data_IF_128341676770
#
_entry.id   IF_128341676770
#
_cell.length_a   1.000
_cell.length_b   1.000
_cell.length_c   1.000
_cell.angle_alpha   90.00
_cell.angle_beta   90.00
_cell.angle_gamma   90.00
#
_symmetry.space_group_name_H-M   'P 1'
#
loop_
_entity.id
_entity.type
_entity.pdbx_description
1 polymer ?
#
# COMPACT_ATOMS: atom_id res chain seq x y z
N UNK A 1 -5.86 15.84 -13.62
CA UNK A 1 -4.22 16.21 -13.67
C UNK A 1 -4.61 18.24 -13.62
N UNK A 2 -5.70 18.49 -14.33
CA UNK A 2 -5.98 20.03 -14.36
C UNK A 2 -5.15 20.96 -13.43
N UNK A 3 -5.43 20.87 -12.20
CA UNK A 3 -4.86 21.20 -10.89
C UNK A 3 -3.30 21.56 -10.89
N UNK A 4 -2.60 20.50 -11.61
CA UNK A 4 -1.20 20.40 -11.39
C UNK A 4 -0.63 20.68 -12.21
N UNK A 5 -1.29 21.16 -13.55
CA UNK A 5 -0.89 21.35 -15.06
C UNK A 5 -0.17 22.04 -14.83
N UNK A 6 0.50 23.19 -14.42
CA UNK A 6 1.33 24.39 -14.36
C UNK A 6 2.71 23.97 -13.90
N UNK A 7 2.79 22.76 -13.28
CA UNK A 7 3.69 21.82 -11.90
C UNK A 7 4.88 20.53 -12.87
N UNK A 8 3.75 20.04 -14.41
CA UNK A 8 4.27 19.11 -15.16
C UNK A 8 5.11 19.45 -16.49
N UNK A 9 6.11 18.77 -16.31
CA UNK A 9 7.47 19.27 -17.59
C UNK A 9 7.78 17.37 -17.87
N UNK A 10 8.46 17.68 -18.78
CA UNK A 10 8.91 16.32 -19.65
C UNK A 10 10.50 15.97 -19.62
N UNK A 11 10.78 15.00 -19.14
CA UNK A 11 12.60 15.07 -18.60
C UNK A 11 12.72 13.27 -19.97
N UNK A 12 13.78 13.15 -20.69
CA UNK A 12 13.97 11.64 -21.41
C UNK A 12 12.51 10.91 -20.89
N UNK A 13 12.02 11.65 -21.72
CA UNK A 13 9.76 10.80 -22.42
C UNK A 13 9.49 10.56 -21.12
N UNK A 14 10.10 11.12 -19.86
CA UNK A 14 9.52 10.86 -18.64
C UNK A 14 8.10 12.30 -18.21
N UNK A 15 7.17 11.82 -17.76
CA UNK A 15 6.35 12.81 -17.09
C UNK A 15 6.78 13.11 -15.95
N UNK A 16 7.10 14.45 -15.92
CA UNK A 16 7.62 14.96 -14.33
C UNK A 16 7.00 15.99 -13.74
N UNK A 17 6.66 16.19 -11.95
CA UNK A 17 6.22 17.17 -11.37
C UNK A 17 6.99 17.17 -10.34
N UNK A 18 7.08 18.86 -10.00
CA UNK A 18 7.51 19.78 -9.19
C UNK A 18 9.44 19.69 -9.92
N UNK A 19 10.09 19.49 -8.70
CA UNK A 19 11.28 18.84 -9.24
C UNK A 19 11.95 17.38 -10.05
N UNK A 20 11.43 16.82 -9.53
CA UNK A 20 11.94 15.28 -9.12
C UNK A 20 11.37 14.23 -8.62
N UNK A 21 9.61 13.89 -9.19
CA UNK A 21 8.84 13.29 -9.01
C UNK A 21 8.40 12.93 -10.43
N UNK A 22 8.17 11.50 -10.46
CA UNK A 22 7.78 10.65 -11.95
C UNK A 22 6.64 10.76 -11.63
N UNK A 23 5.45 11.00 -12.45
CA UNK A 23 3.94 11.22 -12.86
C UNK A 23 3.65 9.62 -12.69
N UNK A 24 3.48 8.55 -12.50
CA UNK A 24 2.97 7.85 -12.46
C UNK A 24 1.92 6.86 -13.17
N UNK A 25 1.84 6.18 -14.82
CA UNK A 25 0.66 5.96 -15.27
C UNK A 25 0.36 4.24 -14.46
N UNK A 26 -1.13 5.10 -14.24
CA UNK A 26 -1.91 3.91 -13.47
C UNK A 26 -1.13 2.15 -14.03
N UNK A 27 -1.06 1.64 -14.67
CA UNK A 27 -0.59 0.57 -15.45
C UNK A 27 0.68 0.07 -14.75
N UNK A 28 1.43 1.47 -13.98
CA UNK A 28 2.65 0.84 -13.17
C UNK A 28 2.56 0.88 -11.37
N UNK A 29 1.29 1.72 -11.24
CA UNK A 29 0.96 1.36 -9.87
C UNK A 29 1.01 0.61 -8.85
N UNK A 30 0.83 -0.98 -9.19
CA UNK A 30 0.52 -2.10 -8.46
C UNK A 30 2.02 -2.85 -8.00
N UNK A 31 3.15 -2.42 -9.72
CA UNK A 31 4.19 -2.69 -9.64
C UNK A 31 5.43 -1.86 -8.73
N UNK A 32 4.79 -0.65 -8.89
CA UNK A 32 5.56 0.69 -8.28
C UNK A 32 4.87 0.20 -6.64
N UNK A 33 4.08 -0.15 -6.13
CA UNK A 33 3.59 -0.51 -4.72
C UNK A 33 4.35 -1.87 -4.50
N UNK A 34 4.12 -2.65 -4.79
CA UNK A 34 4.59 -4.01 -4.54
C UNK A 34 6.19 -3.64 -3.94
N UNK A 35 6.94 -2.84 -5.15
CA UNK A 35 8.47 -2.95 -4.60
C UNK A 35 8.81 -1.46 -3.30
N UNK A 36 7.66 -1.07 -3.56
CA UNK A 36 7.73 0.10 -2.24
C UNK A 36 6.97 -0.98 -0.62
N UNK A 37 6.46 -1.57 -0.50
CA UNK A 37 5.94 -2.57 -0.04
C UNK A 37 6.60 -4.06 0.55
N UNK A 38 8.28 -3.86 -0.26
CA UNK A 38 9.05 -5.40 0.11
C UNK A 38 9.09 -6.25 1.54
N UNK A 39 9.02 -5.12 2.19
CA UNK A 39 9.31 -5.69 3.68
C UNK A 39 7.69 -4.95 4.72
N UNK A 40 6.85 -4.89 3.98
CA UNK A 40 5.78 -4.49 4.92
C UNK A 40 5.46 -3.61 6.13
N UNK A 41 6.13 -2.44 5.57
CA UNK A 41 7.50 -1.66 6.20
C UNK A 41 6.01 -0.49 6.87
N UNK A 42 4.84 -0.79 6.85
CA UNK A 42 3.71 -0.05 7.61
C UNK A 42 3.08 0.90 6.74
N UNK A 43 2.23 1.75 6.87
CA UNK A 43 1.53 2.84 6.38
C UNK A 43 2.29 3.66 6.01
N UNK A 44 2.84 4.28 6.83
CA UNK A 44 3.41 5.73 6.87
C UNK A 44 4.77 5.69 6.19
N UNK A 45 5.27 4.07 6.04
CA UNK A 45 6.88 4.31 5.63
C UNK A 45 6.38 3.81 3.91
N UNK A 46 5.37 3.46 3.83
CA UNK A 46 5.20 2.82 2.28
C UNK A 46 4.69 4.29 1.66
N UNK A 47 3.85 5.33 2.18
CA UNK A 47 3.18 6.54 1.73
C UNK A 47 4.67 7.44 1.42
N UNK A 48 5.87 7.54 2.71
CA UNK A 48 6.97 8.29 2.43
C UNK A 48 7.77 7.78 0.88
N UNK A 49 8.23 6.24 0.91
CA UNK A 49 8.81 5.56 0.37
C UNK A 49 8.02 6.09 -1.21
N UNK A 50 6.84 6.00 -1.80
CA UNK A 50 6.25 6.20 -2.51
C UNK A 50 6.57 7.66 -2.95
N UNK A 51 6.04 8.87 -2.38
CA UNK A 51 6.23 9.94 -2.44
C UNK A 51 7.70 10.77 -3.16
N UNK A 52 8.59 10.39 -2.23
CA UNK A 52 10.06 10.38 -2.71
C UNK A 52 10.50 9.95 -3.81
N UNK A 53 9.57 9.58 -4.45
CA UNK A 53 10.04 9.28 -6.14
C UNK A 53 8.86 9.32 -7.11
N UNK A 54 7.40 8.90 -7.29
CA UNK A 54 6.36 8.90 -7.76
C UNK A 54 5.68 10.50 -7.39
N UNK A 55 4.46 10.86 -8.27
CA UNK A 55 3.08 11.24 -8.16
C UNK A 55 2.13 10.65 -8.91
N UNK A 56 0.95 10.62 -8.21
CA UNK A 56 -0.31 10.44 -8.90
C UNK A 56 -1.64 10.76 -8.43
N UNK A 57 -2.52 11.45 -8.96
CA UNK A 57 -3.93 11.49 -8.03
C UNK A 57 -4.08 10.63 -7.55
N UNK A 58 -4.73 10.68 -5.86
CA UNK A 58 -4.84 9.97 -5.18
C UNK A 58 -3.83 9.20 -4.29
N UNK A 59 -2.90 9.25 -4.47
CA UNK A 59 -1.76 8.11 -4.05
C UNK A 59 -1.64 7.34 -2.69
N UNK A 60 -2.34 9.31 -1.97
CA UNK A 60 -2.68 8.59 -0.88
C UNK A 60 -3.58 7.59 -0.42
N UNK A 61 -4.93 7.69 -1.01
CA UNK A 61 -5.77 6.81 -0.73
C UNK A 61 -5.74 5.70 -1.12
N UNK A 62 -4.92 5.30 -2.68
CA UNK A 62 -4.56 4.27 -3.15
C UNK A 62 -3.39 3.19 -2.44
N UNK A 63 -2.09 3.59 -1.38
CA UNK A 63 -1.69 3.44 -0.98
C UNK A 63 -2.67 2.74 0.04
N UNK A 64 -3.52 3.36 0.92
CA UNK A 64 -4.29 3.06 1.86
C UNK A 64 -5.03 1.82 1.39
N UNK A 65 -5.71 1.94 0.69
CA UNK A 65 -6.04 0.30 -0.12
C UNK A 65 -5.89 -0.49 -0.01
N UNK A 66 -4.57 -0.81 -0.59
CA UNK A 66 -3.73 -1.65 -1.23
C UNK A 66 -3.30 -2.08 0.42
N UNK A 67 -2.92 -1.54 1.31
CA UNK A 67 -1.65 -1.84 2.86
C UNK A 67 -3.33 -2.65 3.64
N UNK A 68 -4.41 -1.80 3.78
CA UNK A 68 -5.91 -2.29 4.33
C UNK A 68 -6.29 -4.05 3.31
N UNK A 69 -6.04 -3.95 2.24
CA UNK A 69 -5.63 -5.59 1.42
C UNK A 69 -4.72 -6.47 1.89
N UNK A 70 -4.11 -6.01 2.34
CA UNK A 70 -2.96 -6.94 2.75
C UNK A 70 -2.76 -7.94 3.82
N UNK A 71 -2.56 -9.53 3.34
CA UNK A 71 -2.81 -9.59 4.88
C UNK A 71 -1.39 -9.98 6.03
N UNK A 72 -0.53 -9.70 5.12
CA UNK A 72 0.59 -9.82 5.84
C UNK A 72 1.01 -8.21 6.81
N UNK A 73 0.08 -7.65 6.04
CA UNK A 73 0.70 -6.14 6.63
C UNK A 73 -0.82 -6.32 7.90
N UNK A 74 -1.86 -7.24 7.56
CA UNK A 74 -2.96 -7.44 8.84
C UNK A 74 -2.27 -7.70 10.19
N UNK A 75 -1.87 -9.40 9.64
CA UNK A 75 -1.16 -10.09 10.61
C UNK A 75 0.00 -9.33 11.56
N UNK A 76 0.81 -8.20 11.01
CA UNK A 76 1.85 -7.43 11.53
C UNK A 76 1.35 -6.27 12.31
N UNK A 77 -0.14 -5.88 12.32
CA UNK A 77 -0.61 -4.80 12.99
C UNK A 77 -0.54 -5.44 14.71
N UNK A 78 -0.06 -4.80 15.44
CA UNK A 78 -0.23 -4.53 16.86
C UNK A 78 -1.73 -4.45 17.15
N UNK A 79 -2.75 -3.99 16.09
CA UNK A 79 -3.95 -3.50 16.80
C UNK A 79 -5.10 -4.74 16.47
N UNK A 80 -3.94 -6.08 15.40
CA UNK A 80 -5.00 -6.95 14.78
C UNK A 80 -6.01 -7.92 16.01
N UNK A 81 -7.06 -7.56 16.15
CA UNK A 81 -7.55 -8.65 17.24
C UNK A 81 -8.14 -9.66 15.96
N UNK A 82 -7.51 -10.47 16.66
CA UNK A 82 -8.20 -11.99 16.12
C UNK A 82 -9.47 -12.61 16.87
N UNK A 83 -10.64 -12.26 16.08
CA UNK A 83 -11.68 -12.78 16.60
C UNK A 83 -11.20 -14.24 17.00
N UNK A 84 -10.67 -14.56 18.37
CA UNK A 84 -10.59 -15.53 18.86
C UNK A 84 -12.11 -16.32 19.58
N UNK A 85 -12.17 -16.90 17.76
CA UNK A 85 -13.30 -18.08 18.15
C UNK A 85 -13.32 -18.64 19.33
N UNK A 86 -14.36 -18.40 20.23
CA UNK A 86 -13.85 -19.87 21.20
C UNK A 86 -14.18 -21.19 20.45
N UNK A 87 -12.41 -21.79 20.63
CA UNK A 87 -12.27 -23.69 20.62
C UNK A 87 -13.14 -23.72 21.92
N UNK A 88 -14.97 -24.81 21.34
CA UNK A 88 -15.20 -25.34 23.05
C UNK A 88 -14.46 -26.16 22.37
N UNK A 89 -13.78 -27.26 23.74
CA UNK A 89 -13.44 -27.85 24.06
C UNK A 89 -14.74 -29.21 23.54
N UNK A 90 -14.37 -30.14 22.64
CA UNK A 90 -15.69 -31.23 22.22
C UNK A 90 -14.73 -32.34 23.03
N UNK A 91 -16.02 -32.61 23.80
CA UNK A 91 -15.52 -34.06 24.86
C UNK A 91 -15.32 -35.28 23.90
N UNK A 92 -14.07 -35.64 23.77
CA UNK A 92 -13.95 -36.72 23.24
C UNK A 92 -15.01 -38.03 23.41
N UNK A 93 -15.23 -38.59 22.55
CA UNK A 93 -15.91 -39.66 22.63
C UNK A 93 -15.79 -41.00 23.45
N UNK A 94 -15.77 -41.21 24.60
CA UNK A 94 -15.69 -42.42 25.58
C UNK A 94 -15.73 -43.59 24.74
N UNK A 95 -14.94 -44.41 24.59
CA UNK A 95 -14.64 -45.82 23.87
C UNK A 95 -15.44 -47.13 24.42
N UNK A 96 -16.86 -47.03 23.99
CA UNK A 96 -17.07 -47.87 24.75
C UNK A 96 -16.49 -49.58 24.04
#
# INVERSE_FOLDING_TARGET
YFNVKDELWIKEELLMRGLNLIVLPKQLFDKCFSLSNVFHLGRTKCKQMMRSFFWFPEMNRYIDDKIDNCIECALSDKTFKFNKTRLSLIEYPESQ
#
